data_IF_695131088134
#
_entry.id   IF_695131088134
#
_cell.length_a   1.000
_cell.length_b   1.000
_cell.length_c   1.000
_cell.angle_alpha   90.00
_cell.angle_beta   90.00
_cell.angle_gamma   90.00
#
_symmetry.space_group_name_H-M   'P 1'
#
loop_
_entity.id
_entity.type
_entity.pdbx_description
1 polymer ?
#
# COMPACT_ATOMS: atom_id res chain seq x y z
N UNK A 1 1.22 14.89 -19.65
CA UNK A 1 1.25 16.17 -18.31
C UNK A 1 -0.10 16.14 -18.22
N UNK A 2 -1.08 16.70 -19.38
CA UNK A 2 -2.15 16.71 -18.98
C UNK A 2 -3.08 15.93 -17.91
N UNK A 3 -2.85 14.30 -18.75
CA UNK A 3 -3.56 13.20 -17.85
C UNK A 3 -2.90 13.25 -16.57
N UNK A 4 -1.46 13.52 -16.16
CA UNK A 4 -0.63 13.58 -15.08
C UNK A 4 -1.06 14.84 -14.20
N UNK A 5 -1.49 15.96 -14.41
CA UNK A 5 -2.12 16.60 -13.57
C UNK A 5 -3.64 16.42 -13.45
N UNK A 6 -4.20 15.71 -14.21
CA UNK A 6 -5.57 15.41 -13.87
C UNK A 6 -5.81 14.13 -13.20
N UNK A 7 -4.30 13.16 -12.53
CA UNK A 7 -4.63 12.35 -11.90
C UNK A 7 -4.90 10.84 -13.03
N UNK A 8 -5.15 10.79 -14.00
CA UNK A 8 -5.97 10.20 -14.81
C UNK A 8 -5.01 9.24 -15.40
N UNK A 9 -4.01 9.17 -15.56
CA UNK A 9 -2.79 8.07 -16.30
C UNK A 9 -3.14 6.79 -16.42
N UNK A 10 -3.70 6.43 -15.03
CA UNK A 10 -3.43 5.09 -14.99
C UNK A 10 -4.83 4.39 -15.38
N UNK A 11 -5.60 5.14 -16.17
CA UNK A 11 -6.87 4.78 -17.05
C UNK A 11 -6.39 4.92 -18.61
N UNK A 12 -5.18 5.27 -18.93
CA UNK A 12 -4.79 4.92 -20.18
C UNK A 12 -3.99 3.82 -20.50
N UNK A 13 -4.05 3.23 -21.65
CA UNK A 13 -3.02 2.07 -21.90
C UNK A 13 -2.19 1.68 -21.84
N UNK A 14 -1.43 2.74 -21.48
CA UNK A 14 0.49 3.29 -21.49
C UNK A 14 0.55 3.68 -20.23
N UNK A 15 -0.09 3.43 -18.89
CA UNK A 15 0.93 4.41 -18.01
C UNK A 15 2.50 4.76 -17.70
N UNK A 16 3.33 3.82 -18.17
CA UNK A 16 4.80 4.34 -18.17
C UNK A 16 5.35 5.08 -18.84
N UNK A 17 4.48 5.62 -20.16
CA UNK A 17 4.84 6.72 -20.75
C UNK A 17 4.59 8.35 -19.93
N UNK A 18 5.30 8.32 -19.07
CA UNK A 18 5.24 9.17 -17.85
C UNK A 18 6.26 10.24 -18.21
N UNK A 19 5.76 11.51 -18.07
CA UNK A 19 7.03 12.56 -18.32
C UNK A 19 7.59 12.63 -17.22
N UNK A 20 6.69 12.48 -16.00
CA UNK A 20 7.36 12.54 -14.53
C UNK A 20 7.78 11.07 -14.13
N UNK A 21 8.78 10.61 -13.47
CA UNK A 21 8.73 9.20 -13.08
C UNK A 21 8.26 9.52 -11.41
N UNK A 22 7.38 8.58 -11.11
CA UNK A 22 6.95 8.72 -9.83
C UNK A 22 5.36 8.07 -9.44
N UNK A 23 4.90 7.66 -7.93
CA UNK A 23 3.83 7.02 -7.83
C UNK A 23 2.38 7.82 -8.05
N UNK A 24 2.37 8.97 -9.35
CA UNK A 24 0.99 9.68 -9.67
C UNK A 24 0.01 8.56 -10.32
N UNK A 25 0.60 7.82 -11.03
CA UNK A 25 -0.43 6.59 -11.04
C UNK A 25 -1.09 5.88 -9.54
N UNK A 26 -0.66 6.17 -8.71
CA UNK A 26 -0.92 5.82 -7.22
C UNK A 26 -2.58 6.92 -6.55
N UNK A 27 -1.96 8.42 -7.05
CA UNK A 27 -2.97 9.36 -6.44
C UNK A 27 -3.94 9.02 -7.34
N UNK A 28 -3.64 8.82 -8.70
CA UNK A 28 -4.73 8.60 -9.20
C UNK A 28 -5.66 7.56 -9.33
N UNK A 29 -5.01 5.80 -8.85
CA UNK A 29 -6.03 4.97 -8.42
C UNK A 29 -6.76 5.78 -6.73
N UNK A 30 -5.85 6.33 -5.81
CA UNK A 30 -6.77 6.35 -4.79
C UNK A 30 -7.56 7.73 -5.08
N UNK A 31 -8.00 8.30 -5.87
CA UNK A 31 -8.78 9.44 -6.53
C UNK A 31 -9.84 8.20 -6.83
N UNK A 32 -9.66 7.48 -7.49
CA UNK A 32 -10.53 6.99 -8.20
C UNK A 32 -11.10 6.08 -7.64
N UNK A 33 -10.66 4.99 -6.19
CA UNK A 33 -11.52 4.53 -5.03
C UNK A 33 -12.09 5.39 -4.37
N UNK A 34 -11.74 6.32 -4.00
CA UNK A 34 -12.37 7.34 -2.93
C UNK A 34 -13.84 8.06 -4.02
N UNK A 35 -13.44 8.35 -4.96
CA UNK A 35 -15.05 8.56 -5.71
C UNK A 35 -15.42 7.30 -5.42
N UNK A 36 -15.54 5.61 -6.37
CA UNK A 36 -16.32 4.58 -5.89
C UNK A 36 -16.73 4.80 -4.84
N UNK A 37 -15.59 4.73 -3.08
CA UNK A 37 -16.60 4.51 -2.01
C UNK A 37 -16.91 5.51 -1.69
N UNK A 38 -17.20 6.68 -2.15
CA UNK A 38 -18.32 8.08 -2.11
C UNK A 38 -19.61 8.03 -3.01
N UNK A 39 -19.37 7.62 -4.13
CA UNK A 39 -20.85 7.27 -5.04
C UNK A 39 -21.78 5.82 -4.69
N UNK A 40 -20.43 5.01 -4.89
CA UNK A 40 -21.48 3.47 -5.00
C UNK A 40 -21.62 2.83 -3.40
N UNK A 41 -20.37 3.41 -2.14
CA UNK A 41 -20.38 2.36 -0.97
C UNK A 41 -20.63 2.67 0.50
N UNK A 42 -20.34 4.35 0.20
CA UNK A 42 -20.67 5.18 1.50
C UNK A 42 -21.94 5.13 1.52
N UNK A 43 -22.08 4.79 3.39
CA UNK A 43 -23.52 4.62 4.21
C UNK A 43 -24.13 3.27 3.11
N UNK A 44 -23.41 2.30 2.55
CA UNK A 44 -24.34 1.52 1.79
C UNK A 44 -24.55 0.01 2.94
N UNK A 45 -25.25 -1.08 2.65
CA UNK A 45 -24.66 -2.03 3.65
C UNK A 45 -23.34 -2.79 3.03
N UNK A 46 -23.00 -3.58 3.64
CA UNK A 46 -21.70 -3.98 3.68
C UNK A 46 -21.50 -5.14 2.10
N UNK A 47 -22.77 -5.83 2.09
CA UNK A 47 -22.57 -6.17 0.79
C UNK A 47 -22.44 -5.79 -0.60
N UNK A 48 -22.37 -4.19 -0.95
CA UNK A 48 -21.99 -3.62 -1.79
C UNK A 48 -21.18 -3.34 -2.14
N UNK A 49 -19.73 -3.73 -0.92
CA UNK A 49 -18.29 -3.48 -1.24
C UNK A 49 -18.15 -4.66 -1.46
N UNK A 50 -18.32 -5.89 -0.94
CA UNK A 50 -18.36 -6.87 -1.18
C UNK A 50 -18.80 -7.56 -2.57
N UNK A 51 -19.88 -7.10 -3.35
CA UNK A 51 -20.22 -6.75 -4.49
C UNK A 51 -19.13 -6.81 -5.26
N UNK A 52 -18.36 -4.92 -4.99
CA UNK A 52 -17.90 -4.37 -5.50
C UNK A 52 -16.35 -4.95 -6.13
N UNK A 53 -16.13 -6.06 -4.65
CA UNK A 53 -14.80 -6.42 -4.84
C UNK A 53 -15.07 -7.56 -5.80
N UNK A 54 -15.61 -8.83 -5.34
CA UNK A 54 -15.72 -9.73 -6.16
C UNK A 54 -16.06 -9.58 -7.72
N UNK A 55 -17.24 -8.33 -8.54
CA UNK A 55 -17.29 -7.76 -9.57
C UNK A 55 -16.01 -7.12 -10.40
N UNK A 56 -14.86 -6.51 -9.32
CA UNK A 56 -13.77 -6.07 -9.97
C UNK A 56 -12.59 -7.44 -9.93
N UNK A 57 -12.75 -7.74 -9.00
CA UNK A 57 -11.59 -9.32 -9.25
C UNK A 57 -12.03 -10.28 -10.54
N UNK A 58 -13.51 -10.54 -10.82
CA UNK A 58 -14.30 -11.57 -11.39
C UNK A 58 -13.62 -10.60 -13.02
N UNK A 59 -13.86 -9.30 -13.10
CA UNK A 59 -13.48 -8.50 -14.41
C UNK A 59 -11.96 -9.19 -14.50
N UNK A 60 -10.99 -8.51 -13.63
CA UNK A 60 -9.43 -8.94 -13.34
C UNK A 60 -9.36 -10.45 -14.04
N UNK A 61 -9.93 -11.45 -13.49
CA UNK A 61 -9.63 -12.75 -13.68
C UNK A 61 -10.00 -13.33 -15.33
N UNK A 62 -10.98 -12.17 -15.62
CA UNK A 62 -12.05 -13.27 -16.70
C UNK A 62 -11.02 -12.37 -17.90
N UNK A 63 -10.20 -11.29 -18.19
CA UNK A 63 -9.77 -10.39 -19.14
C UNK A 63 -8.44 -10.31 -19.03
N UNK A 64 -7.56 -10.81 -18.37
CA UNK A 64 -6.47 -10.95 -17.79
C UNK A 64 -5.45 -11.74 -17.40
N UNK A 65 -5.77 -12.70 -18.04
CA UNK A 65 -5.08 -13.82 -17.38
C UNK A 65 -3.73 -13.74 -17.51
N UNK A 66 -2.87 -13.30 -18.65
CA UNK A 66 -1.15 -13.53 -19.36
C UNK A 66 -0.77 -12.23 -19.81
N UNK A 67 -1.39 -11.09 -20.52
CA UNK A 67 -1.06 -10.22 -21.25
C UNK A 67 -0.58 -8.29 -20.39
N UNK A 68 -0.15 -8.11 -21.11
CA UNK A 68 -0.36 -6.37 -20.68
C UNK A 68 -1.11 -5.89 -20.28
N UNK A 69 -2.74 -6.08 -20.39
CA UNK A 69 -3.70 -5.48 -19.98
C UNK A 69 -3.47 -6.11 -18.90
N UNK A 70 -3.10 -7.11 -18.11
CA UNK A 70 -2.84 -7.07 -16.57
C UNK A 70 -2.42 -5.47 -16.05
N UNK A 71 -1.73 -5.33 -16.74
CA UNK A 71 -0.85 -3.90 -15.68
C UNK A 71 -1.72 -3.09 -16.05
N UNK A 72 -3.05 -2.82 -16.82
CA UNK A 72 -3.58 -1.68 -16.89
C UNK A 72 -4.88 -1.99 -16.13
N UNK A 73 -5.61 -3.07 -15.62
CA UNK A 73 -5.90 -3.44 -14.51
C UNK A 73 -6.02 -3.15 -13.48
N UNK A 74 -4.52 -3.67 -12.88
CA UNK A 74 -3.54 -3.68 -11.74
C UNK A 74 -3.19 -2.03 -11.14
N UNK A 75 -3.16 -1.14 -12.00
CA UNK A 75 -3.33 0.67 -11.29
C UNK A 75 -3.84 1.18 -11.81
N UNK A 76 -5.29 0.02 -12.16
CA UNK A 76 -6.68 1.37 -11.76
C UNK A 76 -7.59 1.17 -10.60
N UNK A 77 -8.73 1.31 -10.30
CA UNK A 77 -9.79 1.38 -9.03
C UNK A 77 -9.91 -0.28 -9.27
N UNK A 78 -10.01 -0.95 -10.21
CA UNK A 78 -10.68 -2.28 -10.34
C UNK A 78 -9.13 -3.08 -9.66
N UNK A 79 -7.81 -2.98 -10.18
CA UNK A 79 -7.07 -4.04 -9.51
C UNK A 79 -6.63 -3.17 -7.98
N UNK A 80 -7.30 -2.17 -7.45
CA UNK A 80 -6.83 -1.54 -6.37
C UNK A 80 -8.40 -1.49 -5.26
N UNK A 81 -9.52 -2.33 -6.03
CA UNK A 81 -10.84 -1.99 -5.02
C UNK A 81 -10.76 -3.53 -4.35
N UNK A 82 -10.06 -4.63 -4.28
CA UNK A 82 -9.89 -6.06 -3.58
C UNK A 82 -8.51 -5.22 -2.10
N UNK A 83 -7.79 -4.80 -2.05
CA UNK A 83 -7.35 -4.37 -0.72
C UNK A 83 -8.07 -2.82 0.09
N UNK A 84 -8.93 -2.35 -1.09
CA UNK A 84 -9.21 -1.26 -0.38
C UNK A 84 -10.47 -1.71 0.33
N UNK A 85 -11.32 -2.51 -0.10
CA UNK A 85 -12.34 -2.87 0.29
C UNK A 85 -12.25 -4.02 1.50
N UNK A 86 -11.17 -4.73 1.29
CA UNK A 86 -10.83 -5.42 2.74
C UNK A 86 -10.61 -4.05 3.88
N UNK A 87 -9.75 -3.40 3.76
CA UNK A 87 -9.70 -2.32 4.72
C UNK A 87 -10.85 -1.31 4.91
N UNK A 88 -11.80 -1.19 4.01
CA UNK A 88 -13.34 -0.55 4.56
C UNK A 88 -14.32 -2.09 5.45
N UNK A 89 -14.17 -2.91 5.13
CA UNK A 89 -14.63 -4.01 5.81
C UNK A 89 -13.96 -4.11 7.13
N UNK A 90 -13.03 -4.05 7.32
CA UNK A 90 -12.13 -4.44 8.67
C UNK A 90 -12.35 -2.92 9.56
N UNK A 91 -12.30 -1.71 8.47
CA UNK A 91 -12.49 -0.56 9.51
C UNK A 91 -14.17 -0.18 10.27
N UNK A 92 -15.11 -1.04 9.59
CA UNK A 92 -16.16 -1.14 9.90
C UNK A 92 -16.60 -2.63 10.70
N UNK A 93 -15.71 -3.33 10.76
CA UNK A 93 -16.25 -4.82 11.91
C UNK A 93 -15.04 -4.83 12.15
N UNK A 94 -13.81 -4.66 12.33
CA UNK A 94 -12.73 -5.37 12.71
C UNK A 94 -12.81 -5.58 14.20
N UNK A 95 -13.35 -5.17 15.00
CA UNK A 95 -13.36 -4.47 16.20
C UNK A 95 -14.49 -6.27 16.52
N UNK A 96 -15.05 -6.78 15.93
CA UNK A 96 -15.71 -7.81 16.03
C UNK A 96 -15.00 -9.13 15.69
N UNK A 97 -13.84 -8.72 15.15
CA UNK A 97 -13.08 -10.02 14.38
C UNK A 97 -12.16 -10.30 15.95
N UNK A 98 -12.68 -11.06 16.36
CA UNK A 98 -12.48 -11.30 18.39
C UNK A 98 -11.00 -12.29 18.11
N UNK A 99 -9.79 -11.71 17.74
CA UNK A 99 -8.59 -12.46 17.87
C UNK A 99 -8.12 -12.38 19.13
N UNK A 100 -8.27 -12.55 20.49
CA UNK A 100 -8.84 -12.73 21.86
C UNK A 100 -6.96 -13.44 22.21
N UNK A 101 -7.95 -14.85 22.17
CA UNK A 101 -7.13 -16.20 22.67
C UNK A 101 -5.57 -16.08 21.92
N UNK A 102 -5.33 -15.33 20.80
CA UNK A 102 -4.02 -16.12 20.42
C UNK A 102 -2.95 -15.86 21.43
N UNK A 103 -1.95 -16.60 21.68
CA UNK A 103 -0.88 -16.35 22.58
C UNK A 103 0.36 -15.44 21.39
N UNK A 104 1.40 -14.94 22.15
CA UNK A 104 2.87 -14.29 20.66
C UNK A 104 3.33 -15.56 20.03
N UNK A 105 3.40 -17.24 20.54
CA UNK A 105 4.09 -17.64 19.86
C UNK A 105 2.70 -18.16 18.76
N UNK A 106 1.61 -18.27 18.49
CA UNK A 106 0.65 -18.33 17.46
C UNK A 106 0.35 -17.04 16.54
N UNK A 107 0.52 -15.85 17.29
CA UNK A 107 0.56 -14.79 16.19
C UNK A 107 1.93 -15.13 15.64
N UNK A 108 3.25 -15.03 15.86
CA UNK A 108 4.53 -15.49 15.37
C UNK A 108 4.05 -16.34 14.03
N UNK A 109 3.97 -17.65 14.29
CA UNK A 109 3.51 -18.82 13.57
C UNK A 109 2.48 -18.02 12.65
N UNK A 110 1.75 -17.61 12.83
CA UNK A 110 0.66 -17.02 11.67
C UNK A 110 1.54 -15.80 10.50
N UNK A 111 2.15 -15.15 11.09
CA UNK A 111 2.64 -14.08 10.10
C UNK A 111 3.83 -14.60 9.59
N UNK A 112 4.64 -15.74 10.22
CA UNK A 112 5.79 -16.53 8.92
C UNK A 112 4.99 -17.35 8.27
N UNK A 113 3.86 -17.99 8.79
CA UNK A 113 2.70 -18.68 7.43
C UNK A 113 2.07 -17.61 6.54
N UNK A 114 1.62 -16.90 6.52
CA UNK A 114 1.26 -15.94 5.86
C UNK A 114 2.24 -15.26 4.93
N UNK A 115 3.55 -14.54 5.57
CA UNK A 115 4.53 -14.50 4.59
C UNK A 115 5.03 -15.25 3.70
N UNK A 116 4.91 -16.55 3.90
CA UNK A 116 5.25 -18.17 3.26
C UNK A 116 4.31 -18.22 1.93
N UNK A 117 2.68 -17.62 2.39
CA UNK A 117 1.97 -18.39 1.77
C UNK A 117 1.64 -16.99 0.39
N UNK A 118 2.14 -15.37 1.29
CA UNK A 118 2.28 -14.12 0.20
C UNK A 118 3.26 -14.53 -1.38
N UNK A 119 4.67 -15.10 -0.85
CA UNK A 119 5.58 -15.50 -1.46
C UNK A 119 5.54 -16.59 -2.23
N UNK A 120 4.62 -17.47 -2.25
CA UNK A 120 4.46 -18.71 -2.63
C UNK A 120 3.16 -18.42 -3.82
N UNK A 121 2.23 -17.79 -3.31
CA UNK A 121 1.21 -17.11 -4.12
C UNK A 121 1.68 -15.73 -5.47
N UNK A 122 2.56 -14.80 -4.78
CA UNK A 122 2.95 -14.52 -5.85
C UNK A 122 3.98 -14.92 -7.56
N UNK A 123 4.00 -16.02 -6.86
CA UNK A 123 5.30 -16.93 -8.23
C UNK A 123 4.21 -17.46 -9.19
N UNK A 124 2.41 -17.60 -9.34
CA UNK A 124 1.69 -17.69 -9.85
C UNK A 124 1.22 -15.86 -9.86
N UNK A 125 0.57 -15.87 -11.45
CA UNK A 125 -0.14 -14.76 -11.56
C UNK A 125 -1.58 -14.58 -11.04
N UNK A 126 -2.47 -16.11 -11.41
CA UNK A 126 -4.00 -16.26 -10.63
C UNK A 126 -3.44 -16.13 -9.73
N UNK A 127 -2.77 -16.92 -8.77
CA UNK A 127 -2.82 -16.69 -7.05
C UNK A 127 -2.47 -15.01 -6.82
N UNK A 128 -1.68 -14.81 -7.60
CA UNK A 128 -0.81 -12.92 -7.26
C UNK A 128 -2.63 -12.36 -7.30
N UNK A 129 -3.30 -11.97 -8.29
CA UNK A 129 -4.94 -11.36 -7.66
C UNK A 129 -5.23 -11.81 -6.37
N UNK A 130 -5.15 -12.39 -5.62
CA UNK A 130 -5.68 -13.23 -4.20
C UNK A 130 -4.34 -12.54 -3.30
N UNK A 131 -3.46 -12.43 -3.37
CA UNK A 131 -2.44 -12.04 -2.80
C UNK A 131 -2.69 -10.93 -1.77
N UNK A 132 -3.71 -10.17 -2.05
CA UNK A 132 -4.65 -8.46 -1.06
C UNK A 132 -4.90 -9.20 -0.02
N UNK A 133 -5.92 -10.70 -0.01
CA UNK A 133 -6.42 -11.68 0.72
C UNK A 133 -5.46 -11.41 2.30
N UNK A 134 -4.43 -12.46 1.59
CA UNK A 134 -3.27 -12.85 2.74
C UNK A 134 -2.76 -11.49 3.42
N UNK A 135 -2.24 -10.39 2.59
CA UNK A 135 -2.19 -9.67 3.26
C UNK A 135 -2.45 -9.04 4.15
N UNK A 136 -3.86 -8.64 3.61
CA UNK A 136 -4.49 -8.14 5.00
C UNK A 136 -4.68 -9.09 6.17
N UNK A 137 -5.24 -10.02 6.14
CA UNK A 137 -4.58 -11.30 7.13
C UNK A 137 -3.41 -10.71 7.94
N UNK A 138 -2.22 -10.97 7.20
CA UNK A 138 -0.74 -10.75 7.85
C UNK A 138 -0.40 -9.22 7.89
N UNK A 139 -1.44 -8.31 7.64
CA UNK A 139 -1.39 -6.88 8.97
C UNK A 139 -1.88 -7.02 9.98
N UNK A 140 -3.03 -7.55 10.24
CA UNK A 140 -4.26 -7.90 11.63
C UNK A 140 -2.89 -8.67 12.47
N UNK A 141 -2.57 -9.90 12.07
CA UNK A 141 -1.72 -10.65 13.16
C UNK A 141 -0.52 -9.38 13.17
N UNK A 142 0.42 -8.83 12.27
CA UNK A 142 1.14 -7.84 12.73
C UNK A 142 0.84 -7.07 13.60
N UNK A 143 -0.34 -6.32 13.51
CA UNK A 143 -0.65 -5.37 14.24
C UNK A 143 -0.78 -5.84 15.84
N UNK A 144 -1.49 -7.51 15.90
CA UNK A 144 -1.73 -7.68 17.05
C UNK A 144 -0.22 -8.41 17.69
N UNK A 145 0.43 -8.79 17.36
CA UNK A 145 1.74 -9.19 17.85
C UNK A 145 2.68 -7.56 17.99
N UNK A 146 2.70 -6.71 17.66
CA UNK A 146 3.48 -5.42 17.56
C UNK A 146 2.47 -4.75 19.43
N UNK A 147 1.02 -4.82 19.30
CA UNK A 147 0.85 -4.82 20.28
C UNK A 147 0.67 -5.00 21.37
N UNK A 148 0.84 -6.58 21.55
CA UNK A 148 1.53 -7.37 22.65
C UNK A 148 2.95 -7.33 22.56
N UNK A 149 3.91 -7.20 22.03
CA UNK A 149 5.41 -6.84 22.28
C UNK A 149 5.46 -5.27 22.83
N UNK A 150 4.49 -4.29 22.70
CA UNK A 150 4.45 -3.01 23.17
C UNK A 150 4.05 -2.90 24.64
N UNK A 151 3.62 -4.29 24.98
CA UNK A 151 3.47 -3.89 26.86
C UNK A 151 4.66 -4.15 27.59
N UNK A 152 5.94 -4.26 26.64
CA UNK A 152 7.35 -4.35 26.85
C UNK A 152 8.12 -3.10 26.55
N UNK A 153 9.12 -2.63 27.66
CA UNK A 153 9.56 -1.08 27.14
C UNK A 153 10.85 -1.39 25.83
N UNK A 154 11.13 -2.37 25.24
CA UNK A 154 12.03 -2.20 24.52
C UNK A 154 10.80 -2.45 22.87
N UNK A 155 9.41 -3.15 23.04
CA UNK A 155 8.30 -3.43 22.28
C UNK A 155 8.02 -2.01 22.55
N UNK A 156 7.76 -0.71 23.26
CA UNK A 156 6.97 0.57 23.31
C UNK A 156 7.98 0.96 22.28
N UNK A 157 9.46 1.22 22.70
CA UNK A 157 10.41 1.82 22.12
C UNK A 157 10.06 1.65 20.19
N UNK A 158 10.02 -0.11 19.74
CA UNK A 158 9.94 -0.04 18.46
C UNK A 158 8.77 0.06 17.68
N UNK A 159 7.54 0.24 19.09
CA UNK A 159 6.37 0.55 18.28
C UNK A 159 6.10 2.37 17.51
N UNK A 160 7.16 2.75 18.72
CA UNK A 160 7.30 4.50 18.37
C UNK A 160 8.07 4.76 16.97
N UNK A 161 9.40 4.00 17.11
CA UNK A 161 10.06 4.00 15.57
C UNK A 161 9.18 3.79 14.75
N UNK A 162 8.07 2.78 14.54
CA UNK A 162 7.33 2.55 13.59
C UNK A 162 6.05 3.51 13.28
N UNK A 163 5.64 4.01 14.73
CA UNK A 163 4.89 4.98 14.17
C UNK A 163 5.13 6.28 13.17
N UNK A 164 6.86 6.61 14.17
CA UNK A 164 7.14 7.76 13.41
C UNK A 164 7.62 7.50 11.92
N UNK A 165 8.02 6.02 11.36
CA UNK A 165 8.36 5.60 9.62
C UNK A 165 6.89 5.90 9.07
N UNK A 166 5.51 5.61 10.01
CA UNK A 166 4.45 5.78 9.57
C UNK A 166 3.63 7.51 9.11
N UNK A 167 4.73 7.71 9.64
CA UNK A 167 3.93 9.46 9.48
C UNK A 167 4.86 10.02 8.58
N UNK A 168 6.25 9.68 8.11
CA UNK A 168 6.74 10.13 7.08
C UNK A 168 6.68 9.46 5.96
N UNK A 169 5.50 8.23 5.63
CA UNK A 169 5.86 7.06 4.88
C UNK A 169 5.49 7.85 3.60
N UNK A 170 4.38 8.41 3.37
CA UNK A 170 3.79 9.25 2.52
C UNK A 170 4.92 10.32 1.88
N UNK A 171 5.54 11.01 2.60
CA UNK A 171 6.67 12.13 1.84
C UNK A 171 7.42 11.13 1.51
N UNK A 172 7.75 9.49 2.21
CA UNK A 172 8.82 9.14 1.40
C UNK A 172 8.19 8.83 -0.02
N UNK A 173 7.35 7.85 0.16
CA UNK A 173 6.61 7.52 -1.05
C UNK A 173 6.32 8.38 -2.38
N UNK A 174 6.35 9.55 -2.26
CA UNK A 174 5.95 10.61 -3.20
C UNK A 174 7.30 11.16 -3.84
N UNK A 175 8.70 11.30 -2.69
CA UNK A 175 10.41 11.50 -2.43
C UNK A 175 11.15 10.51 -3.84
N UNK A 176 11.02 9.35 -3.04
CA UNK A 176 11.79 7.96 -3.31
C UNK A 176 11.93 8.06 -4.85
N UNK A 177 11.27 8.26 -5.76
CA UNK A 177 11.57 7.66 -6.86
C UNK A 177 12.04 9.02 -7.89
N UNK A 178 12.20 10.14 -7.13
CA UNK A 178 12.93 11.13 -7.57
C UNK A 178 14.61 11.17 -7.35
N UNK A 179 14.55 10.92 -5.68
CA UNK A 179 16.03 10.13 -5.07
C UNK A 179 16.66 9.23 -6.32
N UNK A 180 16.03 8.02 -5.96
CA UNK A 180 16.69 6.58 -6.85
C UNK A 180 16.94 7.16 -8.42
N UNK A 181 16.66 7.84 -8.96
CA UNK A 181 17.21 8.31 -9.87
C UNK A 181 18.79 9.65 -9.87
N UNK A 182 18.39 10.25 -8.82
CA UNK A 182 20.18 10.93 -8.15
C UNK A 182 21.36 9.95 -7.83
N UNK A 183 20.54 8.59 -7.33
CA UNK A 183 21.49 7.71 -6.61
C UNK A 183 21.75 6.61 -7.63
N UNK A 184 20.92 6.54 -8.16
CA UNK A 184 21.25 4.98 -9.60
C UNK A 184 22.86 4.79 -10.20
N UNK A 185 22.75 6.24 -10.75
CA UNK A 185 24.46 6.56 -11.11
C UNK A 185 25.55 6.69 -10.13
N UNK A 186 25.02 7.10 -9.46
CA UNK A 186 26.62 6.57 -7.96
C UNK A 186 26.50 5.18 -7.64
N UNK A 187 25.80 4.80 -7.46
CA UNK A 187 25.73 3.37 -7.18
C UNK A 187 26.64 2.39 -8.09
N UNK A 188 26.42 2.84 -9.52
CA UNK A 188 26.70 2.01 -10.66
C UNK A 188 27.93 2.41 -11.19
N UNK A 189 28.73 3.35 -10.61
CA UNK A 189 29.93 3.87 -11.23
C UNK A 189 31.02 3.53 -9.36
N UNK A 190 30.24 3.30 -7.99
CA UNK A 190 30.82 2.97 -7.18
C UNK A 190 30.47 2.39 -6.21
N UNK A 191 30.60 1.77 -5.11
CA UNK A 191 30.41 0.20 -4.19
C UNK A 191 28.84 1.11 -4.00
N UNK A 192 27.97 -0.42 -4.11
CA UNK A 192 26.58 -0.78 -4.60
C UNK A 192 26.22 -0.51 -2.54
N UNK A 193 26.61 -1.11 -1.43
CA UNK A 193 26.46 -0.61 -0.35
C UNK A 193 26.52 0.91 -0.07
N UNK A 194 27.23 1.59 -0.38
CA UNK A 194 27.55 3.25 -0.01
C UNK A 194 26.78 4.12 -0.82
N UNK A 195 26.00 3.91 -1.84
CA UNK A 195 25.20 4.57 -2.53
C UNK A 195 23.82 3.83 -2.05
N UNK A 196 23.32 2.67 -2.01
CA UNK A 196 21.97 2.22 -1.15
C UNK A 196 22.32 3.25 0.17
N UNK A 197 23.13 3.00 1.13
CA UNK A 197 22.97 3.93 2.48
C UNK A 197 23.07 5.56 2.29
N UNK A 198 23.64 5.88 1.33
CA UNK A 198 23.34 7.47 1.59
C UNK A 198 22.10 7.48 0.67
N UNK A 199 21.73 6.86 -0.38
CA UNK A 199 20.47 6.77 -1.35
C UNK A 199 19.09 6.62 0.36
N UNK A 200 19.25 5.92 1.23
CA UNK A 200 18.20 5.59 2.16
C UNK A 200 18.32 6.81 3.35
N UNK A 201 19.60 7.57 3.52
CA UNK A 201 19.81 8.61 4.42
C UNK A 201 18.71 10.10 3.87
N UNK A 202 19.24 9.97 2.76
CA UNK A 202 18.71 11.38 1.47
C UNK A 202 16.85 10.99 1.62
N UNK A 203 16.66 9.54 1.65
CA UNK A 203 14.98 9.39 1.43
C UNK A 203 14.15 9.91 2.38
N UNK A 204 14.89 9.38 3.69
CA UNK A 204 14.68 9.60 4.80
C UNK A 204 14.54 11.03 5.70
N UNK A 205 15.69 11.57 5.22
CA UNK A 205 16.18 13.16 5.48
C UNK A 205 15.44 14.21 4.71
N UNK A 206 14.79 13.96 3.62
CA UNK A 206 13.88 14.63 2.33
C UNK A 206 12.64 14.43 3.14
N UNK A 207 12.09 13.34 3.13
CA UNK A 207 10.82 12.93 3.87
C UNK A 207 10.34 13.52 5.18
N UNK A 208 11.51 13.68 5.82
CA UNK A 208 11.19 14.32 7.09
C UNK A 208 10.94 15.87 6.98
N UNK A 209 11.65 16.14 6.00
CA UNK A 209 11.73 17.69 5.83
C UNK A 209 9.93 18.20 5.37
N UNK A 210 9.70 17.26 3.95
CA UNK A 210 8.35 17.57 3.70
C UNK A 210 7.38 17.54 4.85
N UNK A 211 7.67 16.34 5.53
CA UNK A 211 6.42 16.51 6.73
C UNK A 211 6.89 17.72 7.67
N UNK A 212 7.65 18.27 8.09
CA UNK A 212 8.26 19.09 8.85
C UNK A 212 7.35 20.36 8.20
N UNK A 213 7.70 20.47 6.76
CA UNK A 213 6.75 21.65 5.71
C UNK A 213 5.49 21.83 6.19
N UNK A 214 4.81 20.27 6.20
CA UNK A 214 3.27 19.85 5.91
C UNK A 214 2.83 20.17 7.22
N UNK A 215 3.13 19.68 8.18
CA UNK A 215 2.81 20.59 9.68
C UNK A 215 2.39 21.80 9.94
N UNK A 216 3.35 22.77 8.71
CA UNK A 216 3.13 23.95 8.87
C UNK A 216 1.87 24.82 8.04
N UNK A 217 1.43 23.61 6.86
CA UNK A 217 -0.05 24.03 6.51
C UNK A 217 -1.20 23.88 7.29
N UNK A 218 -2.13 24.84 7.60
CA UNK A 218 -3.04 24.46 8.19
C UNK A 218 -3.91 23.96 7.72
N UNK A 219 -4.54 22.60 8.63
CA UNK A 219 -5.26 21.91 8.13
C UNK A 219 -6.97 22.62 7.76
N UNK A 220 -7.59 22.17 6.51
CA UNK A 220 -8.95 21.87 6.24
C UNK A 220 -9.93 22.05 7.22
N UNK A 221 -10.58 23.19 8.09
CA UNK A 221 -11.57 22.57 8.74
C UNK A 221 -12.57 22.17 8.14
N UNK A 222 -12.60 20.71 8.63
CA UNK A 222 -13.81 20.23 8.05
C UNK A 222 -15.08 20.14 9.27
#
# INVERSE_FOLDING_TARGET
VVSQLAMVNNLLPDPDHNIWPGPFWFFGLMLQLYAVYRLLLYKRHWAWTAGAMVVCLGVQLAFAPESEALNWYRYNFMGGMLPFGLGLLYARYGNRIILTNLNTLSLLVSVVFCGFMVMWMSASYLLWSLVPLVVCILCVYVVKLLSQAARRPVGAWLMERLVWMGEISAALFVIHPTLRKVFIPISRHGDIYTGLLLYAIAAIGAAWLIRLVMTKIPKPQM
#
